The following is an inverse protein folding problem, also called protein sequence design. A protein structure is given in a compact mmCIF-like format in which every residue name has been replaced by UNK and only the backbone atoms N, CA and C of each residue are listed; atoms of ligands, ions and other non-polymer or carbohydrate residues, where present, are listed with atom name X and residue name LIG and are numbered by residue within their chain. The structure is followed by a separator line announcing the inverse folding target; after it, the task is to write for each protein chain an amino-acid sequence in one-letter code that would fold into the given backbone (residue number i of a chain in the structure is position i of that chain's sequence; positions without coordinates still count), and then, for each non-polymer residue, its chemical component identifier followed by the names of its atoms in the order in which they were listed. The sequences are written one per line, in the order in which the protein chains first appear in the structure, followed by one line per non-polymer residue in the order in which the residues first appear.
data_IF_409634779004
#
_entry.id   IF_409634779004
#
_cell.length_a   1.000
_cell.length_b   1.000
_cell.length_c   1.000
_cell.angle_alpha   90.00
_cell.angle_beta   90.00
_cell.angle_gamma   90.00
#
_symmetry.space_group_name_H-M   'P 1'
#
loop_
_entity.id
_entity.type
_entity.pdbx_description
1 polymer ?
#
# COMPACT_ATOMS: atom_id res chain seq x y z
N UNK A 1 5.24 18.91 20.35
CA UNK A 1 3.74 18.67 19.82
C UNK A 1 3.30 18.59 18.62
N UNK A 2 4.54 17.70 17.79
CA UNK A 2 4.29 16.67 16.69
C UNK A 2 3.97 14.90 16.76
N UNK A 3 3.99 14.56 17.97
CA UNK A 3 3.58 13.37 17.89
C UNK A 3 2.45 12.77 17.93
N UNK A 4 1.41 14.08 18.79
CA UNK A 4 -0.02 13.93 18.78
C UNK A 4 -0.95 13.56 17.32
N UNK A 5 -0.13 14.30 16.53
CA UNK A 5 -0.82 14.79 14.87
C UNK A 5 -0.54 13.26 14.10
N UNK A 6 0.87 12.78 14.41
CA UNK A 6 0.95 11.33 14.05
C UNK A 6 0.19 10.27 14.31
N UNK A 7 -0.08 10.10 15.83
CA UNK A 7 -0.76 9.05 16.28
C UNK A 7 -2.34 9.52 16.01
N UNK A 8 -3.21 10.89 15.87
CA UNK A 8 -4.25 10.77 15.44
C UNK A 8 -4.53 10.39 13.77
N UNK A 9 -3.28 11.25 13.22
CA UNK A 9 -3.14 10.23 11.47
C UNK A 9 -3.65 8.92 11.71
N UNK A 10 -2.79 8.35 12.42
CA UNK A 10 -2.52 6.90 12.39
C UNK A 10 -3.66 5.99 12.48
N UNK A 11 -4.73 6.85 13.67
CA UNK A 11 -6.26 6.11 14.01
C UNK A 11 -7.35 5.99 12.93
N UNK A 12 -7.03 7.19 12.30
CA UNK A 12 -7.83 7.82 11.01
C UNK A 12 -7.34 6.23 10.09
N UNK A 13 -6.65 6.24 9.30
CA UNK A 13 -5.88 5.42 8.41
C UNK A 13 -6.01 4.43 9.42
N UNK A 14 -5.80 3.26 10.30
CA UNK A 14 -6.57 1.97 10.47
C UNK A 14 -7.62 2.21 10.88
N UNK A 15 -8.85 2.69 11.24
CA UNK A 15 -10.03 2.99 11.35
C UNK A 15 -10.60 2.99 9.59
N UNK A 16 -9.56 3.79 8.83
CA UNK A 16 -10.59 3.20 7.44
C UNK A 16 -10.43 1.57 6.83
N UNK A 17 -8.91 1.17 7.25
CA UNK A 17 -8.31 0.61 6.53
C UNK A 17 -8.67 -0.91 7.57
N UNK A 18 -8.80 -0.81 8.62
CA UNK A 18 -9.39 -1.93 9.16
C UNK A 18 -10.47 -2.10 9.53
N UNK A 19 -11.46 -2.04 8.54
CA UNK A 19 -12.65 -2.47 8.81
C UNK A 19 -12.72 -4.56 8.83
N UNK A 20 -13.35 -5.28 9.71
CA UNK A 20 -13.48 -5.80 10.21
C UNK A 20 -14.22 -6.67 10.29
N UNK A 21 -15.57 -5.95 9.24
CA UNK A 21 -17.02 -6.25 8.85
C UNK A 21 -16.85 -6.30 7.43
N UNK A 22 -15.93 -5.80 6.42
CA UNK A 22 -16.28 -5.77 4.85
C UNK A 22 -15.98 -7.29 4.36
N UNK A 23 -17.28 -8.00 4.34
CA UNK A 23 -17.19 -9.14 3.51
C UNK A 23 -16.72 -9.17 2.65
N UNK A 24 -15.46 -10.25 2.58
CA UNK A 24 -14.72 -10.84 1.37
C UNK A 24 -14.97 -11.44 0.65
N UNK A 25 -15.71 -11.45 -0.07
CA UNK A 25 -15.48 -12.81 -1.12
C UNK A 25 -14.04 -13.49 -1.00
N UNK A 26 -14.61 -14.94 -0.88
CA UNK A 26 -13.01 -15.86 -0.65
C UNK A 26 -12.11 -14.99 -0.18
N UNK A 27 -11.55 -15.57 0.56
CA UNK A 27 -10.17 -14.65 1.27
C UNK A 27 -9.04 -14.83 0.13
N UNK A 28 -8.66 -14.07 -0.88
CA UNK A 28 -7.53 -14.09 -1.66
C UNK A 28 -6.39 -14.36 -0.83
N UNK A 29 -5.60 -15.41 -0.69
CA UNK A 29 -4.44 -15.39 -0.07
C UNK A 29 -3.25 -14.74 -0.91
N UNK A 30 -2.87 -13.58 0.06
CA UNK A 30 -2.20 -12.16 -0.78
C UNK A 30 -0.80 -12.65 -0.73
N UNK A 31 0.54 -12.55 -1.41
CA UNK A 31 1.42 -13.06 -1.51
C UNK A 31 1.95 -12.84 0.02
N UNK A 32 3.12 -13.51 0.31
CA UNK A 32 4.11 -13.03 1.34
C UNK A 32 5.03 -12.37 1.09
N UNK A 33 5.70 -11.49 1.88
CA UNK A 33 6.94 -10.73 1.64
C UNK A 33 7.82 -10.89 3.16
N UNK A 34 9.11 -10.89 2.85
CA UNK A 34 9.97 -11.13 3.81
C UNK A 34 10.23 -9.17 4.07
N UNK A 35 9.88 -8.89 5.51
CA UNK A 35 10.42 -7.78 6.27
C UNK A 35 11.55 -7.98 7.01
N UNK A 36 12.00 -7.04 7.23
CA UNK A 36 13.16 -6.92 7.80
C UNK A 36 12.76 -5.68 9.28
N UNK A 37 12.94 -6.12 10.38
CA UNK A 37 12.49 -4.94 11.20
C UNK A 37 13.53 -4.01 11.51
N UNK A 38 13.33 -2.92 11.50
CA UNK A 38 14.73 -1.70 11.50
C UNK A 38 15.10 -1.82 13.09
N UNK A 39 14.38 -2.40 14.02
CA UNK A 39 14.51 -2.04 15.70
C UNK A 39 15.55 -3.24 15.89
N UNK A 40 14.97 -4.50 15.90
CA UNK A 40 15.30 -6.02 15.94
C UNK A 40 16.77 -6.35 14.71
N UNK A 41 16.31 -6.13 13.95
CA UNK A 41 16.72 -6.81 12.94
C UNK A 41 16.35 -8.57 11.91
N UNK A 42 15.25 -8.84 13.16
CA UNK A 42 14.71 -9.66 12.93
C UNK A 42 13.62 -9.78 11.27
N UNK A 43 14.37 -11.12 10.90
CA UNK A 43 12.91 -11.53 9.49
C UNK A 43 12.34 -11.84 9.87
N UNK A 44 10.72 -11.44 9.09
CA UNK A 44 9.62 -12.61 9.18
C UNK A 44 9.10 -11.72 7.97
N UNK A 45 7.76 -13.26 7.65
CA UNK A 45 6.90 -13.07 6.18
C UNK A 45 5.69 -12.48 7.28
N UNK A 46 5.14 -11.43 5.86
CA UNK A 46 3.78 -11.15 6.17
C UNK A 46 3.29 -10.88 4.68
N UNK A 47 1.72 -10.74 4.65
CA UNK A 47 0.79 -10.20 3.63
C UNK A 47 1.14 -9.01 2.88
N UNK A 48 1.68 -8.73 2.08
CA UNK A 48 2.15 -8.01 1.41
C UNK A 48 1.62 -6.77 1.23
N UNK A 49 0.23 -6.98 1.58
CA UNK A 49 -0.84 -6.02 1.82
C UNK A 49 -0.78 -5.31 3.20
N UNK A 50 -0.59 -6.00 3.99
CA UNK A 50 0.41 -5.58 5.84
C UNK A 50 1.80 -4.49 5.43
N UNK A 51 2.85 -5.27 4.48
CA UNK A 51 3.62 -4.51 4.46
C UNK A 51 3.30 -3.16 3.91
N UNK A 52 2.72 -3.15 2.74
CA UNK A 52 2.62 -1.60 2.03
C UNK A 52 1.86 -0.90 3.13
N UNK A 53 0.65 -1.31 3.57
CA UNK A 53 0.49 -0.63 4.67
C UNK A 53 1.01 0.41 5.97
N UNK A 54 1.88 -0.54 6.72
CA UNK A 54 3.19 -0.49 7.60
C UNK A 54 3.92 1.00 6.60
N UNK A 55 4.71 0.85 5.61
CA UNK A 55 5.48 1.51 4.70
C UNK A 55 4.74 3.02 4.64
N UNK A 56 2.94 2.79 4.51
CA UNK A 56 1.81 3.79 4.41
C UNK A 56 2.00 4.87 5.36
N UNK A 57 1.64 4.20 6.47
CA UNK A 57 1.93 4.66 7.85
C UNK A 57 2.55 5.28 8.26
N UNK A 58 3.96 4.98 7.37
CA UNK A 58 5.50 5.54 8.56
C UNK A 58 5.76 6.53 7.33
N UNK A 59 4.70 7.22 6.37
CA UNK A 59 5.25 8.09 5.48
C UNK A 59 6.14 7.66 4.24
N UNK A 60 6.76 6.44 3.98
CA UNK A 60 7.46 5.79 3.15
C UNK A 60 6.83 5.45 1.73
N UNK A 61 5.84 6.19 1.26
CA UNK A 61 4.90 5.98 -0.17
C UNK A 61 5.49 5.65 -1.06
N UNK A 62 6.78 6.12 -1.55
CA UNK A 62 8.10 5.71 -2.25
C UNK A 62 8.09 3.90 -2.20
N UNK A 63 8.50 3.97 -1.25
CA UNK A 63 9.22 2.54 -0.75
C UNK A 63 7.84 1.78 -1.18
N UNK A 64 6.47 2.06 -0.58
CA UNK A 64 5.44 1.13 -0.73
C UNK A 64 4.95 1.05 -2.11
N UNK A 65 5.01 1.62 -3.01
CA UNK A 65 4.99 1.98 -4.61
C UNK A 65 6.32 0.80 -5.42
N UNK A 66 7.23 1.05 -4.67
CA UNK A 66 8.20 0.43 -5.12
C UNK A 66 8.29 -1.45 -5.42
N UNK A 67 7.96 -1.49 -3.71
CA UNK A 67 7.61 -3.14 -3.08
C UNK A 67 6.36 -3.46 -3.74
N UNK A 68 5.25 -2.51 -4.28
CA UNK A 68 4.13 -3.25 -5.05
C UNK A 68 4.11 -3.53 -6.22
N UNK A 69 4.97 -2.53 -6.82
CA UNK A 69 5.49 -3.08 -8.16
C UNK A 69 6.28 -4.19 -8.20
N UNK A 70 7.70 -3.89 -7.51
CA UNK A 70 8.46 -5.31 -7.64
C UNK A 70 7.75 -6.80 -7.25
N UNK A 71 6.54 -7.10 -6.76
CA UNK A 71 6.49 -8.41 -6.15
C UNK A 71 4.60 -8.25 -7.10
N UNK A 72 4.53 -7.73 -7.97
CA UNK A 72 3.87 -7.69 -9.40
C UNK A 72 4.00 -9.05 -9.98
N UNK A 73 5.32 -9.48 -10.45
CA UNK A 73 5.71 -10.89 -10.75
C UNK A 73 5.86 -12.26 -9.99
N UNK A 74 4.83 -12.00 -8.89
CA UNK A 74 4.48 -12.76 -7.69
C UNK A 74 3.56 -13.44 -7.27
N UNK A 75 2.75 -12.67 -8.48
CA UNK A 75 1.08 -12.83 -8.24
C UNK A 75 0.21 -12.71 -9.08
N UNK A 76 -0.57 -13.55 -9.47
CA UNK A 76 -1.36 -13.52 -10.71
C UNK A 76 -2.03 -11.62 -10.85
N UNK A 77 -2.08 -11.71 -12.22
CA UNK A 77 -2.57 -10.09 -12.36
C UNK A 77 -3.94 -9.72 -12.02
N UNK A 78 -4.80 -10.44 -11.72
CA UNK A 78 -5.93 -10.02 -10.79
C UNK A 78 -5.76 -9.58 -9.74
N UNK A 79 -4.76 -10.42 -9.34
CA UNK A 79 -4.54 -10.14 -7.66
C UNK A 79 -3.37 -8.82 -7.41
N UNK A 80 -2.54 -8.81 -8.24
CA UNK A 80 -1.88 -7.51 -8.21
C UNK A 80 -2.59 -6.19 -8.67
N UNK A 81 -3.71 -6.42 -9.55
CA UNK A 81 -4.48 -5.17 -10.02
C UNK A 81 -5.46 -4.68 -8.61
N UNK A 82 -5.84 -5.52 -7.72
CA UNK A 82 -6.96 -5.11 -6.81
C UNK A 82 -6.04 -4.83 -5.72
N UNK A 83 -4.92 -5.09 -5.40
CA UNK A 83 -4.04 -4.79 -4.56
C UNK A 83 -3.50 -3.16 -5.30
N UNK A 84 -3.25 -2.80 -6.01
CA UNK A 84 -2.57 -1.94 -7.00
C UNK A 84 -4.18 -0.84 -6.64
N UNK A 85 -5.21 -1.21 -6.69
CA UNK A 85 -6.37 -0.10 -6.56
C UNK A 85 -6.33 -0.18 -5.39
N UNK A 86 -6.40 -0.89 -4.07
CA UNK A 86 -6.66 -0.65 -2.90
C UNK A 86 -5.73 -0.13 -2.71
N UNK A 87 -4.33 0.10 -2.78
CA UNK A 87 -3.07 0.36 -2.33
C UNK A 87 -3.84 2.24 -2.97
N UNK A 88 -3.78 2.12 -3.94
CA UNK A 88 -3.78 4.08 -4.32
C UNK A 88 -6.09 4.51 -4.27
N UNK A 89 -6.13 3.68 -3.50
CA UNK A 89 -7.38 4.09 -2.85
C UNK A 89 -6.95 4.83 -1.73
N UNK A 90 -6.07 4.17 -0.80
CA UNK A 90 -5.83 4.58 0.56
C UNK A 90 -5.08 5.99 0.51
N UNK A 91 -4.18 6.00 -0.47
CA UNK A 91 -3.55 7.19 -0.97
C UNK A 91 -4.55 8.41 -1.62
N UNK A 92 -5.72 8.23 -1.97
CA UNK A 92 -6.50 9.28 -2.74
C UNK A 92 -7.43 9.80 -0.89
N UNK A 93 -7.43 9.12 -0.42
CA UNK A 93 -7.52 10.00 1.28
C UNK A 93 -7.27 10.70 2.05
N UNK A 94 -5.50 10.43 1.56
CA UNK A 94 -4.38 11.51 2.19
C UNK A 94 -4.84 12.64 1.99
N UNK A 95 -4.58 13.98 2.54
CA UNK A 95 -4.65 15.36 2.32
C UNK A 95 -3.22 15.31 1.78
N UNK A 96 -3.25 16.98 0.36
CA UNK A 96 -2.00 17.17 -0.10
C UNK A 96 -0.60 17.34 0.65
N UNK A 97 -0.88 18.07 1.75
CA UNK A 97 0.26 17.98 3.16
C UNK A 97 0.64 16.61 3.63
N UNK A 98 -0.01 15.78 3.98
CA UNK A 98 0.16 14.01 4.16
C UNK A 98 0.85 13.40 2.97
N UNK A 99 0.89 14.10 1.47
CA UNK A 99 1.77 13.42 0.39
C UNK A 99 2.64 14.31 0.71
N UNK A 100 2.54 15.37 0.66
CA UNK A 100 4.07 16.05 0.44
C UNK A 100 5.20 15.61 1.69
N UNK A 101 4.48 15.32 3.12
CA UNK A 101 5.17 15.21 3.96
C UNK A 101 5.58 13.99 3.90
N UNK A 102 4.76 12.67 2.76
CA UNK A 102 5.35 11.63 2.34
C UNK A 102 6.74 11.33 1.07
N UNK A 103 6.75 12.92 0.78
CA UNK A 103 7.33 13.41 -0.47
C UNK A 103 6.74 12.25 -1.73
N UNK A 104 5.60 12.50 -1.66
CA UNK A 104 4.40 11.81 -2.52
C UNK A 104 3.97 13.24 -3.06
N UNK A 105 2.84 12.87 -4.21
CA UNK A 105 2.01 13.65 -5.05
C UNK A 105 0.35 13.42 -5.52
N UNK A 106 -0.36 14.36 -6.24
CA UNK A 106 -1.49 13.44 -6.46
C UNK A 106 -1.16 13.50 -7.97
N UNK A 107 0.45 14.04 -8.32
CA UNK A 107 0.68 13.73 -10.02
C UNK A 107 1.02 11.82 -9.85
N UNK A 108 1.87 11.28 -9.30
CA UNK A 108 2.31 10.35 -8.97
C UNK A 108 1.30 9.72 -8.76
N UNK A 109 -0.17 9.91 -8.04
CA UNK A 109 -1.34 8.68 -8.07
C UNK A 109 -1.80 8.82 -9.25
N UNK A 110 -1.45 9.62 -10.23
CA UNK A 110 -2.47 9.30 -11.62
C UNK A 110 -1.51 8.30 -12.30
N UNK A 111 0.00 8.82 -12.31
CA UNK A 111 0.95 8.23 -12.74
C UNK A 111 0.86 6.51 -12.81
N UNK A 112 0.75 6.21 -10.84
CA UNK A 112 1.20 5.09 -10.81
C UNK A 112 -0.86 4.62 -10.87
N UNK A 113 -1.84 4.77 -10.99
CA UNK A 113 -2.71 4.44 -11.37
C UNK A 113 -3.01 3.83 -13.29
N UNK A 114 -2.35 5.21 -14.06
CA UNK A 114 -1.97 5.04 -14.91
C UNK A 114 -0.99 3.39 -16.13
N UNK A 115 0.46 2.88 -14.53
CA UNK A 115 0.80 1.90 -14.92
C UNK A 115 0.68 0.77 -14.40
N UNK A 116 -0.25 1.04 -13.44
CA UNK A 116 -1.04 -0.29 -12.97
C UNK A 116 -1.86 -1.16 -14.33
N UNK A 117 -2.57 -0.07 -14.57
CA UNK A 117 -3.87 0.25 -15.74
C UNK A 117 -2.95 -0.54 -17.24
N UNK A 118 -1.73 -0.13 -17.48
CA UNK A 118 -0.79 -0.63 -18.70
C UNK A 118 -0.60 -1.79 -18.50
N UNK A 119 -0.30 -2.48 -17.29
CA UNK A 119 0.41 -3.85 -16.64
C UNK A 119 -0.58 -4.44 -16.93
N UNK A 120 -1.66 -4.24 -16.66
CA UNK A 120 -2.98 -5.13 -16.60
C UNK A 120 -3.55 -5.44 -18.02
N UNK A 121 -3.43 -4.31 -18.96
CA UNK A 121 -3.00 -4.76 -20.26
C UNK A 121 -2.07 -5.87 -21.30
N UNK A 122 -0.91 -5.74 -20.90
CA UNK A 122 -0.06 -6.19 -21.19
C UNK A 122 0.31 -7.78 -21.23
N UNK A 123 -0.18 -7.94 -19.91
CA UNK A 123 -0.35 -9.91 -19.79
C UNK A 123 -1.91 -10.12 -19.94
N UNK A 124 -2.46 -9.60 -21.06
CA UNK A 124 -4.06 -10.19 -21.45
C UNK A 124 -3.41 -10.66 -22.92
N UNK A 125 -2.29 -10.21 -23.16
CA UNK A 125 -1.83 -11.27 -24.94
C UNK A 125 -1.28 -12.32 -24.78
#
# INVERSE_FOLDING_TARGET
MMQNEKDWFMRQIKAAVFNPFKKTKEVQIMPMVHVTDEVTGEKYSIPIQNHLLDLILKFKINEAENTLFSESENMANEQFYELGKWFYEILENLSDKELEAANFSRAEIIQGKADLAKHNKTNQT
#
